data_IF_115833572177
#
_entry.id   IF_115833572177
#
_cell.length_a   1.000
_cell.length_b   1.000
_cell.length_c   1.000
_cell.angle_alpha   90.00
_cell.angle_beta   90.00
_cell.angle_gamma   90.00
#
_symmetry.space_group_name_H-M   'P 1'
#
loop_
_entity.id
_entity.type
_entity.pdbx_description
1 polymer ?
#
# COMPACT_ATOMS: atom_id res chain seq x y z
N UNK A 1 24.20 -10.48 0.30
CA UNK A 1 23.58 -11.93 -0.07
C UNK A 1 23.50 -12.67 0.03
N UNK A 2 22.86 -14.34 0.36
CA UNK A 2 23.60 -15.34 0.29
C UNK A 2 23.87 -15.99 -1.28
N UNK A 3 25.08 -16.92 -1.32
CA UNK A 3 24.84 -16.93 -2.99
C UNK A 3 23.92 -18.18 -4.07
N UNK A 4 23.15 -18.72 -3.08
CA UNK A 4 22.04 -19.46 -3.55
C UNK A 4 21.00 -18.78 -4.12
N UNK A 5 21.23 -17.63 -3.72
CA UNK A 5 19.48 -16.54 -3.82
C UNK A 5 20.42 -15.96 -5.27
N UNK A 6 21.28 -15.18 -6.03
CA UNK A 6 22.28 -15.29 -7.10
C UNK A 6 22.07 -16.21 -7.72
N UNK A 7 22.35 -17.69 -7.51
CA UNK A 7 22.37 -18.63 -8.17
C UNK A 7 20.48 -18.99 -8.96
N UNK A 8 19.95 -18.33 -8.13
CA UNK A 8 18.36 -18.89 -8.37
C UNK A 8 17.91 -17.76 -9.54
N UNK A 9 18.27 -17.06 -9.13
CA UNK A 9 17.46 -15.67 -10.40
C UNK A 9 18.67 -15.97 -11.64
N UNK A 10 19.65 -16.64 -11.85
CA UNK A 10 20.45 -16.68 -12.84
C UNK A 10 19.76 -18.26 -13.82
N UNK A 11 19.44 -19.21 -13.02
CA UNK A 11 18.24 -20.15 -13.42
C UNK A 11 17.30 -19.80 -13.56
N UNK A 12 16.74 -18.64 -13.28
CA UNK A 12 15.03 -18.60 -13.32
C UNK A 12 15.03 -18.01 -15.34
N UNK A 13 13.93 -19.38 -16.02
CA UNK A 13 14.03 -18.84 -17.37
C UNK A 13 12.29 -18.13 -17.09
N UNK A 14 11.96 -16.84 -17.02
CA UNK A 14 11.08 -16.00 -16.96
C UNK A 14 10.93 -14.73 -16.24
N UNK A 15 9.73 -14.53 -16.07
CA UNK A 15 9.72 -12.67 -15.48
C UNK A 15 9.80 -13.11 -14.06
N UNK A 16 10.55 -12.41 -13.14
CA UNK A 16 10.86 -12.57 -11.63
C UNK A 16 10.31 -11.54 -11.66
N UNK A 17 8.94 -11.23 -10.29
CA UNK A 17 8.98 -10.03 -9.62
C UNK A 17 10.00 -9.84 -8.53
N UNK A 18 10.41 -9.15 -7.86
CA UNK A 18 11.06 -8.88 -6.46
C UNK A 18 10.29 -7.66 -5.52
N UNK A 19 10.30 -7.45 -4.25
CA UNK A 19 10.04 -6.57 -3.51
C UNK A 19 10.51 -6.39 -2.41
N UNK A 20 10.74 -5.55 -2.07
CA UNK A 20 12.23 -5.17 -0.92
C UNK A 20 11.68 -3.85 -0.35
N UNK A 21 11.67 -3.76 0.99
CA UNK A 21 12.13 -2.60 1.85
C UNK A 21 12.99 -2.03 2.33
N UNK A 22 14.41 -2.70 1.36
CA UNK A 22 15.87 -2.57 1.83
C UNK A 22 16.29 -2.21 0.50
N UNK A 23 16.20 -0.75 0.32
CA UNK A 23 16.92 -0.64 -1.30
C UNK A 23 18.52 -0.10 -0.46
N UNK A 24 19.21 -0.63 -0.66
CA UNK A 24 20.44 -0.32 -0.50
C UNK A 24 21.64 -1.87 -0.25
N UNK A 25 20.72 -2.57 0.60
CA UNK A 25 21.22 -4.14 0.51
C UNK A 25 21.66 -5.01 -0.40
N UNK A 26 21.47 -4.84 -1.01
CA UNK A 26 21.65 -5.39 -2.15
C UNK A 26 23.23 -5.23 -3.27
N UNK A 27 23.69 -6.45 -3.72
CA UNK A 27 25.38 -6.71 -4.20
C UNK A 27 24.92 -5.92 -5.39
N UNK A 28 26.25 -5.66 -6.15
CA UNK A 28 25.84 -4.87 -7.31
C UNK A 28 25.89 -6.15 -8.60
N UNK A 29 26.05 -7.23 -8.04
CA UNK A 29 26.05 -8.44 -8.74
C UNK A 29 24.52 -8.99 -9.15
N UNK A 30 23.51 -8.63 -7.79
CA UNK A 30 22.08 -9.07 -7.92
C UNK A 30 21.50 -7.67 -8.62
N UNK A 31 21.89 -6.05 -8.86
CA UNK A 31 21.77 -5.00 -9.24
C UNK A 31 21.65 -5.47 -10.50
N UNK A 32 22.58 -5.68 -11.48
CA UNK A 32 23.12 -5.68 -12.82
C UNK A 32 22.26 -6.72 -13.56
N UNK A 33 21.34 -7.61 -12.71
CA UNK A 33 21.05 -8.22 -13.65
C UNK A 33 19.54 -8.21 -13.34
N UNK A 34 18.86 -7.63 -12.62
CA UNK A 34 17.75 -6.10 -12.48
C UNK A 34 17.01 -5.92 -14.10
N UNK A 35 16.78 -5.45 -14.38
CA UNK A 35 16.16 -4.60 -16.06
C UNK A 35 15.31 -3.72 -15.91
N UNK A 36 14.62 -3.45 -14.63
CA UNK A 36 13.69 -2.77 -14.20
C UNK A 36 13.58 -2.64 -12.74
N UNK A 37 14.05 -1.25 -13.09
CA UNK A 37 13.50 -1.39 -10.92
C UNK A 37 12.89 0.35 -10.93
N UNK A 38 11.37 -0.38 -9.99
CA UNK A 38 10.43 0.29 -9.61
C UNK A 38 10.63 0.94 -8.17
N UNK A 39 10.95 1.77 -8.18
CA UNK A 39 10.52 2.77 -6.28
C UNK A 39 9.25 3.02 -6.30
N UNK A 40 8.69 2.85 -5.38
CA UNK A 40 7.46 3.22 -5.39
C UNK A 40 8.19 4.03 -3.58
N UNK A 41 7.69 5.58 -3.83
CA UNK A 41 7.56 6.45 -3.17
C UNK A 41 6.80 6.93 -2.05
N UNK A 42 6.77 7.39 -1.04
CA UNK A 42 5.58 7.87 0.00
C UNK A 42 4.67 8.73 -0.61
N UNK A 43 3.57 7.88 -0.37
CA UNK A 43 1.84 8.77 -0.57
C UNK A 43 1.93 10.20 -0.90
N UNK A 44 1.66 10.80 -1.66
CA UNK A 44 1.82 11.84 -1.88
C UNK A 44 -0.04 12.68 -0.79
N UNK A 45 -0.61 13.20 -0.06
CA UNK A 45 -1.64 13.86 0.23
C UNK A 45 -2.63 13.68 -0.66
N UNK A 46 -2.65 14.25 -1.78
CA UNK A 46 -3.50 13.65 -2.82
C UNK A 46 -3.66 12.29 -3.73
N UNK A 47 -2.77 11.70 -2.85
CA UNK A 47 -2.60 9.98 -3.44
C UNK A 47 -3.24 9.04 -2.43
N UNK A 48 -3.28 9.47 -1.12
CA UNK A 48 -4.09 9.00 -0.12
C UNK A 48 -5.12 9.82 -0.39
N UNK A 49 -5.73 11.06 -0.36
CA UNK A 49 -7.17 10.63 -0.82
C UNK A 49 -7.68 9.85 -1.88
N UNK A 50 -7.47 9.49 -2.95
CA UNK A 50 -7.70 9.24 -4.00
C UNK A 50 -7.59 7.54 -3.27
N UNK A 51 -6.71 6.92 -2.99
CA UNK A 51 -6.61 5.57 -2.34
C UNK A 51 -8.04 5.24 -1.18
N UNK A 52 -7.81 6.45 -0.34
CA UNK A 52 -9.27 6.70 0.52
C UNK A 52 -10.43 6.39 -0.08
N UNK A 53 -10.27 7.24 -1.36
CA UNK A 53 -11.68 7.38 -1.63
C UNK A 53 -11.95 5.74 -2.63
N UNK A 54 -11.24 5.29 -2.64
CA UNK A 54 -11.42 4.22 -3.91
C UNK A 54 -11.40 2.97 -2.77
N UNK A 55 -11.04 2.54 -1.68
CA UNK A 55 -11.60 2.17 -0.52
C UNK A 55 -12.82 2.21 0.28
N UNK A 56 -13.41 3.69 0.41
CA UNK A 56 -14.78 3.69 0.37
C UNK A 56 -15.48 3.24 -0.55
N UNK A 57 -15.70 3.45 -1.78
CA UNK A 57 -16.07 2.78 -2.66
C UNK A 57 -16.13 1.36 -3.00
N UNK A 58 -15.08 0.76 -2.42
CA UNK A 58 -14.88 -0.96 -2.40
C UNK A 58 -15.31 -1.48 -1.33
N UNK A 59 -15.39 -0.74 -0.39
CA UNK A 59 -16.24 -1.11 1.34
C UNK A 59 -18.05 -0.95 1.17
N UNK A 60 -18.31 0.12 -0.04
CA UNK A 60 -19.74 0.07 -0.23
C UNK A 60 -20.17 -0.52 -0.77
N UNK A 61 -19.16 -0.93 -1.90
CA UNK A 61 -19.78 -2.17 -3.36
C UNK A 61 -19.81 -3.80 -2.56
N UNK A 62 -19.10 -4.04 -1.32
CA UNK A 62 -18.36 -5.17 -1.19
C UNK A 62 -18.86 -5.34 0.09
N UNK A 63 -19.84 -4.64 0.81
CA UNK A 63 -20.04 -4.71 2.46
C UNK A 63 -21.05 -3.57 2.73
N UNK A 64 -21.71 -3.03 1.44
CA UNK A 64 -22.44 -1.75 1.90
C UNK A 64 -24.09 -2.27 2.57
N UNK A 65 -24.64 -3.67 2.81
CA UNK A 65 -25.36 -4.13 3.35
C UNK A 65 -25.48 -4.11 4.59
N UNK A 66 -23.90 -4.38 5.08
CA UNK A 66 -23.77 -4.06 6.76
C UNK A 66 -22.87 -3.16 7.25
N UNK A 67 -22.17 -2.08 6.26
CA UNK A 67 -21.33 -1.15 6.75
C UNK A 67 -21.74 0.02 6.23
N UNK A 68 -22.09 1.34 6.55
CA UNK A 68 -22.82 2.76 5.55
C UNK A 68 -21.63 3.27 6.52
N UNK A 69 -20.64 4.11 5.51
CA UNK A 69 -20.21 5.08 5.79
C UNK A 69 -20.20 6.17 5.50
N UNK A 70 -20.41 7.12 7.17
CA UNK A 70 -20.99 8.56 6.80
C UNK A 70 -20.43 9.50 6.31
N UNK A 71 -21.45 10.54 5.51
CA UNK A 71 -20.91 11.54 4.95
C UNK A 71 -19.48 12.57 5.74
N UNK A 72 -19.64 12.71 7.34
CA UNK A 72 -18.95 12.79 8.40
C UNK A 72 -17.51 12.89 8.39
N UNK A 73 -17.65 11.04 8.21
CA UNK A 73 -16.55 9.83 8.25
C UNK A 73 -15.75 10.42 7.01
N UNK A 74 -16.50 10.52 5.75
CA UNK A 74 -15.59 10.58 4.56
C UNK A 74 -14.74 11.66 4.39
N UNK A 75 -15.81 12.77 5.24
CA UNK A 75 -15.42 14.69 5.37
C UNK A 75 -13.68 14.81 6.55
N UNK A 76 -14.37 14.10 7.39
CA UNK A 76 -13.24 13.94 8.25
C UNK A 76 -11.49 13.41 7.95
N UNK A 77 -11.67 11.73 7.08
CA UNK A 77 -10.73 11.52 6.32
C UNK A 77 -10.19 12.57 5.39
N UNK A 78 -10.84 12.78 4.32
CA UNK A 78 -10.31 14.13 3.22
C UNK A 78 -10.16 15.33 3.01
N UNK A 79 -10.68 15.57 4.44
CA UNK A 79 -10.48 17.34 4.23
C UNK A 79 -10.20 18.09 5.58
N UNK A 80 -10.32 17.11 6.83
CA UNK A 80 -9.43 17.28 8.20
C UNK A 80 -8.06 17.71 7.62
N UNK A 81 -7.42 18.93 8.28
CA UNK A 81 -6.10 19.24 8.10
C UNK A 81 -5.29 18.44 9.18
N UNK A 82 -5.23 17.74 9.67
CA UNK A 82 -4.50 17.03 10.89
C UNK A 82 -4.32 15.99 9.86
N UNK A 83 -5.52 15.04 10.14
CA UNK A 83 -5.73 13.99 9.52
C UNK A 83 -4.88 13.48 8.24
N UNK A 84 -4.99 15.21 7.17
CA UNK A 84 -5.06 14.87 6.01
C UNK A 84 -3.07 14.88 5.77
N UNK A 85 -2.70 15.90 7.03
CA UNK A 85 -0.92 15.59 6.92
C UNK A 85 -0.14 14.40 7.33
N UNK A 86 -1.22 13.29 8.26
CA UNK A 86 -0.28 12.37 8.94
C UNK A 86 -0.20 11.16 7.77
N UNK A 87 1.68 11.03 7.65
CA UNK A 87 1.96 10.37 5.95
C UNK A 87 1.53 8.64 6.43
N UNK A 88 0.31 8.59 6.08
CA UNK A 88 -0.61 6.82 5.37
C UNK A 88 0.30 6.25 5.00
N UNK A 89 0.47 4.78 5.39
CA UNK A 89 1.21 3.93 3.91
C UNK A 89 -0.18 3.30 3.79
N UNK A 90 0.05 2.73 2.34
CA UNK A 90 -1.17 1.37 1.97
C UNK A 90 -2.12 0.93 3.13
N UNK A 91 -0.90 0.28 4.00
CA UNK A 91 -1.23 -0.93 4.22
C UNK A 91 -1.73 -0.53 5.87
N UNK A 92 -1.68 0.98 6.41
CA UNK A 92 -2.56 1.31 7.27
C UNK A 92 -3.82 2.27 6.92
N UNK A 93 -3.85 2.57 5.74
CA UNK A 93 -5.27 3.36 4.68
C UNK A 93 -6.19 1.90 5.28
N UNK A 94 -5.99 0.78 4.50
CA UNK A 94 -6.31 -0.66 4.22
C UNK A 94 -6.79 -0.41 6.29
N UNK A 95 -6.24 -0.82 6.92
CA UNK A 95 -6.31 -1.02 8.26
C UNK A 95 -6.89 -0.30 9.26
N UNK A 96 -7.68 1.03 8.61
CA UNK A 96 -7.80 2.20 9.52
C UNK A 96 -9.47 2.06 9.22
N UNK A 97 -9.84 1.86 7.85
CA UNK A 97 -10.66 1.43 7.31
C UNK A 97 -12.05 0.49 8.16
N UNK A 98 -11.87 -0.91 8.43
CA UNK A 98 -12.58 -1.60 9.53
C UNK A 98 -12.94 -0.85 10.82
N UNK A 99 -11.75 -0.66 11.66
CA UNK A 99 -12.07 -0.48 12.68
C UNK A 99 -12.87 0.68 13.83
N UNK A 100 -13.56 2.07 12.49
CA UNK A 100 -14.46 2.43 12.73
C UNK A 100 -15.99 2.38 12.85
N UNK A 101 -16.50 1.03 12.50
CA UNK A 101 -17.59 0.22 12.86
C UNK A 101 -17.31 0.07 14.34
N UNK A 102 -18.39 0.60 15.47
CA UNK A 102 -18.59 0.00 16.54
C UNK A 102 -18.44 -1.55 16.33
N UNK A 103 -17.75 -2.15 17.51
CA UNK A 103 -18.16 -3.40 17.87
C UNK A 103 -19.33 -3.24 18.32
N UNK A 104 -20.42 -3.47 18.01
CA UNK A 104 -21.94 -3.95 18.22
C UNK A 104 -21.58 -5.25 19.18
N UNK A 105 -21.72 -5.18 20.49
CA UNK A 105 -22.20 -6.25 21.10
C UNK A 105 -23.16 -7.09 20.68
#
# INVERSE_FOLDING_TARGET
MTTVFVRTMECYRGILFLTTNRVGHFDDAFVSRVHVVMRYDNLSEKDRAKIWLQFFNKLQTERGRYITISRRAKRYVLEDGEVTKIPWNGREIRNGTPIATPTAM
#
